data_IF_360464547420
#
_entry.id   IF_360464547420
#
_cell.length_a   1.000
_cell.length_b   1.000
_cell.length_c   1.000
_cell.angle_alpha   90.00
_cell.angle_beta   90.00
_cell.angle_gamma   90.00
#
_symmetry.space_group_name_H-M   'P 1'
#
loop_
_entity.id
_entity.type
_entity.pdbx_description
1 polymer ?
#
# COMPACT_ATOMS: atom_id res chain seq x y z
N UNK A 1 -15.51 -8.47 -6.05
CA UNK A 1 -13.70 -8.18 -6.03
C UNK A 1 -12.95 -8.69 -7.24
N UNK A 2 -12.43 -8.46 -8.07
CA UNK A 2 -11.87 -9.34 -9.24
C UNK A 2 -10.68 -10.31 -8.70
N UNK A 3 -10.38 -11.03 -9.02
CA UNK A 3 -9.08 -12.32 -8.77
C UNK A 3 -8.12 -11.83 -8.65
N UNK A 4 -7.25 -10.79 -10.08
CA UNK A 4 -6.37 -10.09 -9.87
C UNK A 4 -5.92 -9.41 -8.62
N UNK A 5 -6.98 -8.85 -8.06
CA UNK A 5 -7.08 -8.12 -6.69
C UNK A 5 -6.83 -8.97 -5.18
N UNK A 6 -7.08 -10.03 -5.25
CA UNK A 6 -6.61 -11.00 -4.53
C UNK A 6 -5.39 -11.29 -4.54
N UNK A 7 -4.81 -12.10 -5.61
CA UNK A 7 -3.50 -12.29 -6.40
C UNK A 7 -2.88 -11.01 -5.49
N UNK A 8 -2.81 -9.57 -6.20
CA UNK A 8 -1.95 -8.82 -5.33
C UNK A 8 -1.84 -8.63 -4.34
N UNK A 9 -2.85 -9.10 -3.66
CA UNK A 9 -2.65 -8.64 -1.35
C UNK A 9 -1.74 -10.01 -1.40
N UNK A 10 -2.22 -11.10 -1.71
CA UNK A 10 -1.43 -12.35 -1.62
C UNK A 10 0.14 -12.33 -1.67
N UNK A 11 0.26 -11.02 -2.91
CA UNK A 11 1.89 -11.41 -3.34
C UNK A 11 2.48 -10.01 -2.16
N UNK A 12 1.65 -9.08 -2.08
CA UNK A 12 2.18 -8.07 -1.11
C UNK A 12 2.39 -9.03 0.23
N UNK A 13 1.72 -9.71 0.54
CA UNK A 13 1.72 -10.13 2.32
C UNK A 13 2.84 -11.22 1.94
N UNK A 14 2.97 -12.11 0.65
CA UNK A 14 4.28 -12.84 0.71
C UNK A 14 5.67 -12.38 0.62
N UNK A 15 5.79 -10.88 -0.35
CA UNK A 15 6.53 -9.71 -0.08
C UNK A 15 7.03 -9.94 1.25
N UNK A 16 5.85 -8.88 2.37
CA UNK A 16 6.76 -8.91 3.87
C UNK A 16 7.26 -9.90 4.38
N UNK A 17 6.46 -11.27 3.86
CA UNK A 17 6.30 -12.79 5.35
C UNK A 17 7.98 -13.37 4.93
N UNK A 18 8.66 -12.74 3.20
CA UNK A 18 9.93 -12.64 2.63
C UNK A 18 10.70 -11.60 3.63
N UNK A 19 10.86 -10.49 3.57
CA UNK A 19 11.32 -9.73 3.95
C UNK A 19 11.57 -10.32 5.78
N UNK A 20 10.56 -10.49 6.38
CA UNK A 20 10.65 -10.64 7.84
C UNK A 20 11.38 -11.80 8.14
N UNK A 21 11.51 -13.24 7.08
CA UNK A 21 11.99 -14.00 7.06
C UNK A 21 13.58 -13.68 6.66
N UNK A 22 13.86 -13.36 5.31
CA UNK A 22 15.65 -13.04 5.10
C UNK A 22 16.18 -11.75 5.74
N UNK A 23 15.09 -10.75 6.17
CA UNK A 23 16.19 -9.34 6.48
C UNK A 23 14.88 -8.87 7.81
N UNK A 24 15.17 -9.34 8.80
CA UNK A 24 14.16 -9.41 9.87
C UNK A 24 14.29 -8.22 10.55
N UNK A 25 15.51 -7.37 10.44
CA UNK A 25 15.52 -5.82 10.84
C UNK A 25 15.04 -5.01 10.03
N UNK A 26 14.70 -5.28 8.56
CA UNK A 26 14.58 -4.02 8.10
C UNK A 26 12.70 -4.11 7.92
N UNK A 27 11.85 -4.74 8.15
CA UNK A 27 10.50 -5.37 7.96
C UNK A 27 10.33 -3.80 9.03
N UNK A 28 10.58 -3.36 10.01
CA UNK A 28 10.36 -1.56 10.21
C UNK A 28 10.45 -0.77 9.96
N UNK A 29 11.38 -0.47 8.30
CA UNK A 29 11.58 0.43 7.44
C UNK A 29 10.51 0.05 6.05
N UNK A 30 9.63 -1.39 6.23
CA UNK A 30 8.60 -1.47 4.88
C UNK A 30 6.96 -0.55 5.40
N UNK A 31 6.51 -0.69 4.50
CA UNK A 31 4.87 -1.00 4.97
C UNK A 31 4.46 -1.41 3.72
N UNK A 32 2.85 -1.38 3.51
CA UNK A 32 2.17 -1.70 2.91
C UNK A 32 1.19 -0.94 2.67
N UNK A 33 0.51 -0.14 1.17
CA UNK A 33 -0.22 1.12 1.02
C UNK A 33 -1.48 0.72 0.53
N UNK A 34 -2.40 0.80 0.86
CA UNK A 34 -3.90 0.65 0.07
C UNK A 34 -4.11 1.79 -0.36
N UNK A 35 -4.53 1.74 -1.90
CA UNK A 35 -4.57 3.28 -2.46
C UNK A 35 -6.02 2.96 -2.85
N UNK A 36 -6.64 3.97 -2.52
CA UNK A 36 -8.13 4.05 -2.99
C UNK A 36 -9.12 5.22 -2.71
N UNK A 37 -10.56 5.33 -2.94
CA UNK A 37 -11.16 7.17 -2.62
C UNK A 37 -12.59 6.40 -2.42
N UNK A 38 -12.99 7.12 -1.22
CA UNK A 38 -14.26 7.01 -0.80
C UNK A 38 -15.07 6.49 -1.53
N UNK A 39 -15.08 7.69 -3.17
CA UNK A 39 -16.13 7.24 -3.99
C UNK A 39 -15.96 6.21 -4.55
N UNK A 40 -15.33 5.07 -5.11
CA UNK A 40 -15.21 4.06 -5.26
C UNK A 40 -15.02 2.61 -5.04
N UNK A 41 -15.30 2.05 -5.49
CA UNK A 41 -14.90 0.57 -5.00
C UNK A 41 -13.81 -0.50 -5.07
N UNK A 42 -13.06 0.55 -6.28
CA UNK A 42 -11.92 -0.03 -6.42
C UNK A 42 -10.79 0.12 -5.49
N UNK A 43 -9.66 -0.67 -5.23
CA UNK A 43 -8.55 0.09 -4.36
C UNK A 43 -7.27 -0.70 -5.36
N UNK A 44 -6.11 -0.38 -4.85
CA UNK A 44 -5.25 -0.75 -5.42
C UNK A 44 -3.85 -1.04 -4.46
N UNK A 45 -3.12 -1.89 -4.30
CA UNK A 45 -2.02 -2.29 -3.20
C UNK A 45 -0.75 -2.44 -3.45
N UNK A 46 0.44 -1.71 -2.86
CA UNK A 46 1.60 -1.36 -3.27
C UNK A 46 2.22 -1.52 -2.05
N UNK A 47 3.64 -2.11 -1.95
CA UNK A 47 4.70 -2.29 -0.74
C UNK A 47 5.87 -1.43 -0.83
N UNK A 48 6.17 -0.71 0.27
CA UNK A 48 7.22 0.48 0.05
C UNK A 48 8.17 0.15 0.85
N UNK A 49 9.54 0.08 0.70
CA UNK A 49 10.58 0.16 1.47
C UNK A 49 11.36 1.37 1.16
N UNK A 50 11.70 1.97 2.68
CA UNK A 50 11.91 2.96 3.25
C UNK A 50 13.39 3.09 4.36
N UNK A 51 14.58 2.34 3.95
CA UNK A 51 15.53 2.28 5.07
C UNK A 51 15.92 3.55 5.07
N UNK A 52 16.24 4.37 4.24
CA UNK A 52 17.02 5.99 4.74
C UNK A 52 16.06 6.93 4.16
N UNK A 53 16.10 8.37 5.04
CA UNK A 53 14.93 9.46 4.81
C UNK A 53 15.25 9.91 3.69
N UNK A 54 16.12 9.52 2.58
CA UNK A 54 16.09 10.10 0.81
C UNK A 54 15.88 8.92 -0.13
N UNK A 55 16.24 7.50 0.54
CA UNK A 55 15.53 6.52 -0.45
C UNK A 55 14.48 5.98 0.31
N UNK A 56 13.22 6.03 -0.60
CA UNK A 56 12.09 5.01 -0.70
C UNK A 56 11.83 4.50 -2.02
N UNK A 57 11.44 2.84 -2.15
CA UNK A 57 11.20 2.15 -3.11
C UNK A 57 9.77 2.03 -3.17
N UNK A 58 9.13 1.77 -4.48
CA UNK A 58 7.95 1.22 -4.48
C UNK A 58 8.02 -0.10 -5.26
N UNK A 59 7.38 -1.27 -4.49
CA UNK A 59 6.93 -2.41 -5.31
C UNK A 59 5.87 -2.32 -5.59
N UNK A 60 5.55 -2.23 -7.02
CA UNK A 60 4.11 -2.20 -7.44
C UNK A 60 4.03 -3.50 -8.34
N UNK A 61 3.01 -4.71 -8.46
CA UNK A 61 3.10 -5.63 -9.22
C UNK A 61 2.35 -5.46 -10.61
N UNK A 62 1.76 -4.57 -10.72
CA UNK A 62 0.74 -4.41 -11.62
C UNK A 62 1.32 -3.13 -12.73
N UNK A 63 2.35 -2.41 -12.48
CA UNK A 63 2.79 -1.29 -12.81
C UNK A 63 3.54 -1.86 -14.07
N UNK A 64 3.61 -0.95 -14.86
CA UNK A 64 4.92 -1.12 -16.05
C UNK A 64 6.01 -0.33 -16.09
N UNK A 65 6.56 1.13 -15.06
CA UNK A 65 7.50 1.42 -14.47
C UNK A 65 8.46 0.16 -14.20
N UNK A 66 10.04 0.50 -13.94
CA UNK A 66 10.61 -0.53 -13.40
C UNK A 66 10.54 -1.05 -11.87
N UNK A 67 10.74 -2.54 -11.83
CA UNK A 67 10.35 -3.10 -10.66
C UNK A 67 12.02 -3.71 -9.26
N UNK A 68 11.84 -2.50 -8.42
CA UNK A 68 11.52 -1.41 -7.85
C UNK A 68 11.61 -0.35 -8.58
N UNK A 69 10.71 0.44 -8.23
CA UNK A 69 11.10 2.02 -8.49
C UNK A 69 11.07 3.20 -7.30
N UNK A 70 11.61 4.53 -7.69
CA UNK A 70 12.03 5.28 -7.00
C UNK A 70 9.84 5.73 -6.77
N UNK A 71 10.00 6.19 -5.30
CA UNK A 71 8.81 7.03 -5.06
C UNK A 71 8.67 7.81 -5.76
N UNK A 72 9.54 8.88 -6.08
CA UNK A 72 9.05 10.42 -6.55
C UNK A 72 9.17 9.91 -8.03
N UNK A 73 9.26 9.02 -8.93
CA UNK A 73 8.94 8.49 -10.19
C UNK A 73 7.64 7.83 -10.64
N UNK A 74 7.64 6.87 -9.23
CA UNK A 74 6.48 6.28 -9.14
C UNK A 74 5.08 7.17 -9.15
N UNK A 75 5.17 8.51 -7.77
CA UNK A 75 4.43 9.12 -8.15
C UNK A 75 4.49 9.87 -9.50
N UNK A 76 5.20 10.66 -9.80
CA UNK A 76 4.99 11.78 -10.95
C UNK A 76 4.39 10.71 -12.32
N UNK A 77 4.68 9.72 -12.52
CA UNK A 77 4.34 8.91 -13.91
C UNK A 77 3.36 8.34 -13.44
N UNK A 78 2.02 7.74 -12.50
CA UNK A 78 0.93 7.18 -12.12
C UNK A 78 0.21 7.87 -11.67
N UNK A 79 0.72 8.74 -10.95
CA UNK A 79 -0.74 9.70 -10.20
C UNK A 79 -0.60 10.97 -10.86
N UNK A 80 -1.76 11.52 -11.65
CA UNK A 80 -2.52 13.15 -12.19
C UNK A 80 -2.17 14.26 -10.96
N UNK A 81 -1.88 15.20 -10.97
CA UNK A 81 -2.08 16.37 -9.80
C UNK A 81 -3.48 16.35 -9.43
N UNK A 82 -3.89 16.24 -8.35
CA UNK A 82 -4.98 16.44 -7.91
C UNK A 82 -5.50 18.15 -8.18
N UNK A 83 -4.87 18.85 -8.73
CA UNK A 83 -5.00 20.69 -9.34
C UNK A 83 -6.23 20.09 -10.90
N UNK A 84 -6.03 19.15 -11.29
CA UNK A 84 -6.32 18.82 -12.24
C UNK A 84 -7.77 17.37 -12.09
N UNK A 85 -8.08 17.27 -11.38
CA UNK A 85 -8.57 16.14 -11.02
C UNK A 85 -9.79 16.57 -9.96
N UNK A 86 -11.52 16.34 -10.16
CA UNK A 86 -12.29 16.50 -8.85
C UNK A 86 -12.07 16.22 -8.00
N UNK A 87 -12.37 16.42 -6.94
CA UNK A 87 -12.59 16.13 -5.57
C UNK A 87 -12.76 14.66 -5.34
N UNK A 88 -13.82 13.91 -5.84
CA UNK A 88 -13.96 12.71 -6.31
C UNK A 88 -13.55 11.62 -7.10
N UNK A 89 -11.74 12.06 -7.31
CA UNK A 89 -10.84 11.27 -7.72
C UNK A 89 -9.65 11.83 -7.07
N UNK A 90 -9.52 12.35 -5.61
CA UNK A 90 -8.61 12.36 -4.95
C UNK A 90 -8.34 10.88 -4.28
N UNK A 91 -7.06 10.49 -4.74
CA UNK A 91 -6.20 9.28 -4.43
C UNK A 91 -5.97 9.52 -2.80
N UNK A 92 -6.43 8.65 -1.37
CA UNK A 92 -5.88 8.51 -0.39
C UNK A 92 -5.41 6.83 0.27
N UNK A 93 -4.08 7.50 0.60
CA UNK A 93 -3.18 5.97 0.95
C UNK A 93 -3.35 5.74 2.15
N UNK A 94 -3.94 4.57 2.21
CA UNK A 94 -3.99 4.05 3.68
C UNK A 94 -2.50 3.47 3.82
N UNK A 95 -1.52 3.96 4.68
CA UNK A 95 -0.16 3.43 4.70
C UNK A 95 -0.38 2.34 6.31
N UNK A 96 0.22 1.24 6.69
CA UNK A 96 0.40 0.26 7.58
C UNK A 96 1.91 0.34 7.28
N UNK A 97 2.47 -0.25 8.55
CA UNK A 97 3.81 -0.25 8.71
C UNK A 97 3.74 -2.36 8.39
N UNK A 98 4.79 -2.39 7.47
CA UNK A 98 4.39 -4.41 7.10
C UNK A 98 4.13 -5.14 8.56
N UNK A 99 5.11 -4.32 9.82
CA UNK A 99 4.88 -5.42 10.63
C UNK A 99 3.22 -5.70 11.36
N UNK A 100 2.64 -4.79 11.50
CA UNK A 100 1.17 -4.15 11.59
C UNK A 100 0.32 -5.01 10.92
N UNK A 101 0.75 -4.91 9.66
CA UNK A 101 0.29 -5.88 8.28
C UNK A 101 -0.13 -7.63 8.28
N UNK A 102 1.35 -8.02 8.87
CA UNK A 102 1.26 -9.17 8.92
C UNK A 102 1.16 -9.68 10.35
N UNK A 103 1.05 -9.29 11.17
CA UNK A 103 0.56 -9.30 12.73
C UNK A 103 -1.46 -9.14 12.74
N UNK A 104 -2.04 -8.57 12.14
CA UNK A 104 -3.23 -8.14 11.51
C UNK A 104 -3.70 -8.25 10.63
N UNK A 105 -3.54 -8.81 9.52
CA UNK A 105 -4.35 -9.17 8.30
C UNK A 105 -3.78 -10.31 7.85
N UNK A 106 -5.68 -10.83 8.48
CA UNK A 106 -5.81 -12.74 8.20
C UNK A 106 -5.46 -12.91 9.24
N UNK A 107 -5.74 -13.15 10.74
CA UNK A 107 -5.52 -13.58 12.04
C UNK A 107 -6.34 -15.29 11.66
N UNK A 108 -7.20 -14.90 10.82
CA UNK A 108 -7.40 -16.45 10.44
C UNK A 108 -7.34 -17.40 9.07
N UNK A 109 -5.95 -17.55 8.81
CA UNK A 109 -5.41 -18.45 7.44
C UNK A 109 -5.93 -19.54 6.83
N UNK A 110 -7.24 -19.53 7.57
CA UNK A 110 -8.63 -20.59 6.95
C UNK A 110 -9.16 -20.10 5.50
N UNK A 111 -9.54 -18.64 5.33
CA UNK A 111 -10.01 -18.00 4.26
C UNK A 111 -9.52 -18.24 3.65
N UNK A 112 -7.92 -17.38 3.61
CA UNK A 112 -6.72 -17.49 2.12
C UNK A 112 -6.75 -18.39 0.86
N UNK A 113 -7.20 -19.73 1.74
CA UNK A 113 -6.95 -20.82 0.88
C UNK A 113 -8.31 -21.45 -0.10
N UNK A 114 -9.64 -20.02 0.00
CA UNK A 114 -10.69 -20.40 -0.92
C UNK A 114 -10.33 -18.96 -1.65
N UNK A 115 -10.55 -19.20 -3.08
CA UNK A 115 -10.54 -18.09 -4.24
C UNK A 115 -11.78 -17.39 -3.84
N UNK A 116 -12.18 -17.10 -2.92
CA UNK A 116 -14.09 -16.56 -2.77
C UNK A 116 -13.78 -16.08 -1.62
N UNK A 117 -13.12 -16.33 -0.48
CA UNK A 117 -13.33 -15.74 0.71
C UNK A 117 -11.87 -14.54 1.02
N UNK A 118 -11.98 -13.56 0.63
CA UNK A 118 -10.67 -12.12 0.83
C UNK A 118 -11.38 -12.14 2.11
N UNK A 119 -10.54 -11.83 3.40
CA UNK A 119 -10.69 -11.52 4.46
C UNK A 119 -11.52 -10.66 5.40
N UNK A 120 -12.43 -11.20 6.49
CA UNK A 120 -13.24 -10.43 6.74
C UNK A 120 -13.33 -8.61 7.64
N UNK A 121 -11.93 -8.38 7.56
CA UNK A 121 -11.66 -7.49 7.45
C UNK A 121 -10.73 -6.63 6.88
N UNK A 122 -11.11 -6.92 5.28
CA UNK A 122 -10.83 -6.16 4.39
C UNK A 122 -11.08 -4.83 4.00
N UNK A 123 -12.58 -4.56 4.20
CA UNK A 123 -12.52 -3.41 3.76
C UNK A 123 -12.32 -2.52 4.91
N UNK A 124 -11.84 -2.60 6.10
CA UNK A 124 -10.49 -1.80 6.96
C UNK A 124 -9.61 -1.22 6.39
N UNK A 125 -8.97 -1.94 5.38
CA UNK A 125 -8.19 -1.56 4.55
C UNK A 125 -7.94 -0.88 3.48
N UNK A 126 -9.55 -0.95 2.86
CA UNK A 126 -10.07 0.01 1.75
C UNK A 126 -10.58 1.44 1.83
N UNK A 127 -11.12 0.89 2.82
CA UNK A 127 -12.28 2.08 3.65
C UNK A 127 -10.60 3.34 3.63
N UNK A 128 -11.42 4.69 3.49
CA UNK A 128 -10.66 5.94 3.79
C UNK A 128 -10.82 6.85 4.44
N UNK A 129 -11.07 6.36 6.25
CA UNK A 129 -11.76 7.24 7.27
C UNK A 129 -10.36 7.34 7.87
N UNK A 130 -10.31 8.15 8.91
CA UNK A 130 -9.00 8.52 9.05
C UNK A 130 -9.11 8.02 10.92
N UNK A 131 -10.58 7.45 11.31
CA UNK A 131 -10.91 7.59 12.59
C UNK A 131 -10.92 5.79 12.50
N UNK A 132 -10.98 4.85 11.26
CA UNK A 132 -11.01 3.89 11.47
C UNK A 132 -9.88 2.58 11.17
N UNK A 133 -9.64 1.85 10.80
CA UNK A 133 -8.95 0.59 10.26
C UNK A 133 -7.84 0.68 10.63
N UNK A 134 -6.30 0.08 10.49
CA UNK A 134 -5.36 0.03 10.38
C UNK A 134 -4.32 1.16 10.28
N UNK A 135 -3.30 1.49 10.70
CA UNK A 135 -1.92 2.31 10.15
C UNK A 135 -2.86 4.48 9.81
N UNK A 136 -2.25 4.77 8.85
CA UNK A 136 -2.73 6.05 8.50
C UNK A 136 -3.18 6.55 7.28
N UNK A 137 -3.94 7.16 6.94
CA UNK A 137 -4.49 7.48 5.93
C UNK A 137 -4.28 9.21 5.53
N UNK A 138 -3.24 9.10 4.61
CA UNK A 138 -2.83 10.21 3.96
C UNK A 138 -3.77 10.99 2.54
N UNK A 139 -3.48 12.24 2.88
CA UNK A 139 -3.63 12.87 1.16
C UNK A 139 -2.42 12.46 0.40
N UNK A 140 -2.39 12.79 -0.83
CA UNK A 140 -1.17 12.68 -2.03
C UNK A 140 -0.29 13.32 -1.38
N UNK A 141 -0.38 14.84 -1.11
CA UNK A 141 0.21 15.74 -0.72
C UNK A 141 1.11 15.21 0.57
N UNK A 142 0.46 14.87 1.50
CA UNK A 142 1.10 14.42 3.08
C UNK A 142 1.74 13.05 2.31
N UNK A 143 1.31 12.44 1.88
CA UNK A 143 2.37 10.94 1.35
C UNK A 143 3.50 11.32 0.73
N UNK A 144 3.21 12.20 -0.18
CA UNK A 144 4.44 12.58 -0.99
C UNK A 144 5.60 13.59 0.19
N UNK A 145 5.01 14.07 1.29
CA UNK A 145 5.96 14.93 1.87
C UNK A 145 6.86 13.85 2.88
N UNK A 146 6.20 12.68 3.36
CA UNK A 146 6.17 11.75 4.34
C UNK A 146 7.49 10.91 3.72
N UNK A 147 7.24 10.58 2.33
CA UNK A 147 7.98 9.55 1.91
C UNK A 147 8.75 9.92 0.52
N UNK A 148 8.93 11.45 0.44
CA UNK A 148 9.66 12.14 -0.53
C UNK A 148 10.84 13.32 -0.03
N UNK A 149 12.02 13.07 0.35
CA UNK A 149 12.26 13.95 0.97
C UNK A 149 13.40 14.34 -0.32
N UNK A 150 13.27 16.06 -1.06
CA UNK A 150 14.30 16.55 -1.92
C UNK A 150 15.37 16.68 -0.95
N UNK A 151 16.56 15.86 -1.89
CA UNK A 151 18.03 15.89 -1.35
C UNK A 151 18.16 17.74 -1.23
N UNK A 152 18.77 17.92 -0.26
CA UNK A 152 18.70 19.09 -0.20
C UNK A 152 20.39 19.88 -0.20
#
# INVERSE_FOLDING_TARGET
MSVRMCLVIENVYKLAQEVTTKHPNEINKCFVVFISNPSRTDYHVIFLYHPEPDKCLVYDLDSELPFPTYVHKYVTETFRTDHILKPDYFRYFRVIPANEFLSEFASDRRHMKRPNVCAHNLEDYIQMDTSKGPGQVLTLTQFVQRFYKPST
#
